data_IF_743124410216
#
_entry.id   IF_743124410216
#
_cell.length_a   1.000
_cell.length_b   1.000
_cell.length_c   1.000
_cell.angle_alpha   90.00
_cell.angle_beta   90.00
_cell.angle_gamma   90.00
#
_symmetry.space_group_name_H-M   'P 1'
#
loop_
_entity.id
_entity.type
_entity.pdbx_description
1 polymer ?
#
# COMPACT_ATOMS: atom_id res chain seq x y z
N UNK A 1 -12.11 5.85 -9.19
CA UNK A 1 -11.61 4.77 -9.77
C UNK A 1 -11.23 4.84 -11.25
N UNK A 2 -9.98 4.41 -11.56
CA UNK A 2 -9.97 4.18 -12.78
C UNK A 2 -9.32 3.15 -13.34
N UNK A 3 -9.85 3.00 -14.76
CA UNK A 3 -9.34 1.70 -15.22
C UNK A 3 -8.68 1.65 -16.63
N UNK A 4 -7.39 1.78 -16.50
CA UNK A 4 -6.48 1.80 -17.82
C UNK A 4 -6.53 0.79 -18.59
N UNK A 5 -6.83 -0.60 -18.34
CA UNK A 5 -6.86 -1.75 -19.41
C UNK A 5 -5.58 -2.06 -19.50
N UNK A 6 -5.22 -2.02 -21.43
CA UNK A 6 -3.71 -2.36 -21.88
C UNK A 6 -3.28 -0.99 -22.56
N UNK A 7 -4.04 0.26 -21.84
CA UNK A 7 -3.15 1.41 -22.76
C UNK A 7 -2.65 2.07 -21.20
N UNK A 8 -1.09 2.19 -21.64
CA UNK A 8 -0.13 2.80 -20.80
C UNK A 8 -0.15 3.84 -20.72
N UNK A 9 -0.34 4.61 -21.74
CA UNK A 9 -0.46 5.90 -22.54
C UNK A 9 -1.25 6.79 -21.45
N UNK A 10 -2.73 6.06 -21.03
CA UNK A 10 -3.02 7.29 -20.32
C UNK A 10 -2.63 7.26 -18.89
N UNK A 11 -1.90 5.46 -18.15
CA UNK A 11 -1.27 5.79 -16.98
C UNK A 11 -0.55 7.05 -16.97
N UNK A 12 1.03 7.09 -17.92
CA UNK A 12 1.84 7.99 -18.35
C UNK A 12 1.12 9.18 -18.28
N UNK A 13 -0.21 10.27 -18.08
CA UNK A 13 -0.85 11.01 -18.46
C UNK A 13 -0.52 11.74 -16.39
N UNK A 14 -0.52 10.70 -15.68
CA UNK A 14 -0.53 10.73 -14.52
C UNK A 14 1.17 10.34 -13.91
N UNK A 15 1.78 9.80 -14.31
CA UNK A 15 2.70 9.14 -13.36
C UNK A 15 3.66 8.95 -14.77
N UNK A 16 4.41 9.98 -14.04
CA UNK A 16 6.25 9.66 -15.29
C UNK A 16 6.93 8.37 -15.20
N UNK A 17 7.16 7.98 -16.80
CA UNK A 17 8.09 6.70 -16.55
C UNK A 17 8.77 6.05 -15.67
N UNK A 18 9.67 7.53 -15.27
CA UNK A 18 10.93 7.61 -14.15
C UNK A 18 10.40 7.14 -12.46
N UNK A 19 9.21 6.94 -12.15
CA UNK A 19 9.03 6.46 -11.18
C UNK A 19 8.32 5.04 -11.08
N UNK A 20 7.61 4.29 -12.51
CA UNK A 20 7.19 3.37 -12.86
C UNK A 20 8.03 1.87 -13.13
N UNK A 21 7.94 1.05 -12.69
CA UNK A 21 8.56 -0.51 -13.25
C UNK A 21 8.34 -0.42 -14.81
N UNK A 22 9.37 -1.67 -14.93
CA UNK A 22 9.37 -2.02 -16.30
C UNK A 22 7.96 -2.65 -16.90
N UNK A 23 7.11 -3.55 -16.40
CA UNK A 23 5.86 -3.75 -16.45
C UNK A 23 4.97 -2.73 -16.60
N UNK A 24 4.61 -1.66 -16.76
CA UNK A 24 4.31 -0.04 -16.89
C UNK A 24 4.32 0.29 -17.59
N UNK A 25 5.52 0.07 -18.66
CA UNK A 25 6.53 1.11 -19.39
C UNK A 25 7.26 2.44 -18.67
N UNK A 26 7.60 2.15 -17.80
CA UNK A 26 8.41 2.64 -16.89
C UNK A 26 10.13 2.45 -17.32
N UNK A 27 11.09 3.16 -15.81
CA UNK A 27 12.36 3.34 -16.63
C UNK A 27 13.02 2.20 -14.80
N UNK A 28 12.02 1.66 -14.18
CA UNK A 28 12.69 1.53 -12.90
C UNK A 28 12.64 -0.01 -13.60
N UNK A 29 13.53 -0.85 -12.49
CA UNK A 29 13.48 -2.15 -12.91
C UNK A 29 12.29 -3.11 -12.53
N UNK A 30 11.83 -4.77 -12.77
CA UNK A 30 11.10 -5.46 -12.47
C UNK A 30 10.53 -5.02 -11.62
N UNK A 31 9.43 -4.95 -11.07
CA UNK A 31 8.63 -4.96 -9.57
C UNK A 31 8.57 -5.71 -8.79
N UNK A 32 9.34 -5.55 -7.97
CA UNK A 32 9.56 -5.97 -6.67
C UNK A 32 8.89 -5.47 -5.01
N UNK A 33 7.97 -6.32 -4.39
CA UNK A 33 7.47 -5.86 -3.03
C UNK A 33 8.49 -6.38 -2.25
N UNK A 34 9.53 -6.71 -2.41
CA UNK A 34 10.58 -7.80 -1.70
C UNK A 34 11.05 -6.34 -0.14
N UNK A 35 10.83 -5.10 -0.57
CA UNK A 35 12.18 -3.74 0.46
C UNK A 35 10.53 -3.51 0.93
N UNK A 36 9.42 -3.44 0.18
CA UNK A 36 8.02 -2.85 1.07
C UNK A 36 7.61 -4.36 1.70
N UNK A 37 7.91 -5.36 1.80
CA UNK A 37 7.45 -6.85 2.82
C UNK A 37 8.41 -6.56 3.57
N UNK A 38 9.37 -6.79 3.71
CA UNK A 38 10.55 -6.52 4.68
C UNK A 38 9.83 -5.29 6.34
N UNK A 39 10.22 -3.97 5.22
CA UNK A 39 8.91 -2.50 5.96
C UNK A 39 7.80 -3.15 6.70
N UNK A 40 7.18 -3.75 6.11
CA UNK A 40 5.55 -3.47 6.87
C UNK A 40 6.27 -5.04 8.01
N UNK A 41 7.28 -5.87 7.82
CA UNK A 41 7.32 -6.50 9.00
C UNK A 41 7.98 -6.00 9.93
N UNK A 42 8.97 -5.15 9.92
CA UNK A 42 9.76 -4.54 10.48
C UNK A 42 8.91 -3.47 11.27
N UNK A 43 7.54 -3.40 10.90
CA UNK A 43 6.65 -2.46 11.52
C UNK A 43 5.37 -3.20 12.91
N UNK A 44 5.77 -4.29 12.40
CA UNK A 44 4.26 -5.14 13.04
C UNK A 44 4.90 -4.64 14.93
N UNK A 45 5.68 -4.23 15.55
CA UNK A 45 5.36 -4.16 17.26
C UNK A 45 4.49 -2.73 16.87
N UNK A 46 5.28 -1.52 15.87
CA UNK A 46 4.33 -0.50 16.32
C UNK A 46 2.78 -0.32 15.82
N UNK A 47 2.79 -1.37 14.91
CA UNK A 47 1.07 -1.70 14.54
C UNK A 47 0.55 -2.56 15.84
N UNK A 48 1.25 -3.13 16.21
CA UNK A 48 0.70 -3.77 17.90
C UNK A 48 0.56 -2.70 19.16
N UNK A 49 1.33 -2.42 19.06
CA UNK A 49 1.33 -0.60 20.01
C UNK A 49 0.36 0.62 19.30
N UNK A 50 -0.34 0.30 18.19
CA UNK A 50 -1.42 1.33 17.73
C UNK A 50 -2.14 0.35 18.18
N UNK A 51 -2.62 -0.58 17.79
CA UNK A 51 -4.00 -1.69 18.47
C UNK A 51 -3.84 -1.77 19.76
N UNK A 52 -3.30 -1.78 20.64
CA UNK A 52 -2.96 -1.55 22.11
C UNK A 52 -3.84 -0.35 22.30
N UNK A 53 -3.82 0.57 21.40
CA UNK A 53 -4.83 1.87 21.90
C UNK A 53 -5.96 1.84 21.91
N UNK A 54 -7.31 2.57 22.54
CA UNK A 54 -8.42 2.44 21.94
C UNK A 54 -9.53 2.66 22.71
N UNK A 55 -10.97 2.50 22.46
CA UNK A 55 -11.84 2.59 23.94
C UNK A 55 -12.25 0.88 23.62
N UNK A 56 -12.41 0.31 25.18
CA UNK A 56 -12.99 -0.47 25.46
C UNK A 56 -14.30 -0.27 25.48
N UNK A 57 -15.33 -0.98 24.57
CA UNK A 57 -16.57 -1.34 24.24
C UNK A 57 -17.40 -1.45 25.46
N UNK A 58 -17.70 -0.52 26.52
CA UNK A 58 -18.45 -0.86 27.42
C UNK A 58 -19.68 -1.69 27.11
N UNK A 59 -20.06 -2.91 27.31
CA UNK A 59 -20.96 -3.80 27.75
C UNK A 59 -22.08 -3.13 28.67
N UNK A 60 -23.08 -2.75 28.24
CA UNK A 60 -24.08 -2.41 28.84
C UNK A 60 -24.72 -3.68 29.72
N UNK A 61 -24.36 -3.47 30.92
CA UNK A 61 -24.85 -5.25 31.34
C UNK A 61 -26.14 -4.80 31.71
N UNK A 62 -27.27 -4.46 31.03
CA UNK A 62 -28.43 -4.72 31.23
C UNK A 62 -29.35 -5.20 32.94
N UNK A 63 -29.60 -4.21 33.55
CA UNK A 63 -30.05 -4.83 34.66
C UNK A 63 -31.30 -4.44 35.00
#
# INVERSE_FOLDING_TARGET
FHFHGKNMQKLHKYFHPSILPAEYDGELPEFSNSEWSKHMESTADYLTTIFSYGYEKKNKKSR
#
